data_IF_602986323112
#
_entry.id   IF_602986323112
#
_cell.length_a   1.000
_cell.length_b   1.000
_cell.length_c   1.000
_cell.angle_alpha   90.00
_cell.angle_beta   90.00
_cell.angle_gamma   90.00
#
_symmetry.space_group_name_H-M   'P 1'
#
loop_
_entity.id
_entity.type
_entity.pdbx_description
1 polymer ?
#
# COMPACT_ATOMS: atom_id res chain seq x y z
N UNK A 1 28.65 22.82 -22.42
CA UNK A 1 29.28 22.61 -20.76
C UNK A 1 29.74 21.45 -20.96
N UNK A 2 31.54 21.35 -20.44
CA UNK A 2 32.32 20.47 -20.88
C UNK A 2 32.39 19.16 -19.40
N UNK A 3 31.78 17.62 -19.78
CA UNK A 3 32.18 16.75 -18.79
C UNK A 3 33.44 17.07 -18.90
N UNK A 4 34.24 17.13 -17.26
CA UNK A 4 35.29 17.07 -16.76
C UNK A 4 35.81 15.72 -15.85
N UNK A 5 34.92 14.66 -15.48
CA UNK A 5 35.34 13.84 -14.41
C UNK A 5 33.70 12.99 -14.65
N UNK A 6 33.76 12.10 -14.61
CA UNK A 6 32.66 10.27 -14.71
C UNK A 6 33.36 9.23 -13.43
N UNK A 7 32.28 9.55 -11.94
CA UNK A 7 32.96 8.04 -11.09
C UNK A 7 31.50 7.74 -11.07
N UNK A 8 31.35 6.08 -10.67
CA UNK A 8 30.81 5.38 -9.75
C UNK A 8 30.14 6.30 -8.77
N UNK A 9 29.37 6.13 -8.41
CA UNK A 9 29.00 6.34 -6.74
C UNK A 9 29.40 5.19 -5.73
N UNK A 10 30.07 5.78 -4.47
CA UNK A 10 30.54 4.92 -3.49
C UNK A 10 29.24 4.85 -2.74
N UNK A 11 28.34 5.18 -3.17
CA UNK A 11 27.10 4.51 -1.86
C UNK A 11 25.55 4.27 -2.76
N UNK A 12 25.76 3.95 -3.96
CA UNK A 12 24.46 3.45 -4.86
C UNK A 12 25.20 2.96 -5.82
N UNK A 13 25.12 1.53 -6.13
CA UNK A 13 25.61 0.88 -7.30
C UNK A 13 25.85 1.35 -8.78
N UNK A 14 24.54 1.43 -9.02
CA UNK A 14 23.85 1.87 -10.42
C UNK A 14 23.89 3.36 -10.84
N UNK A 15 24.77 4.29 -9.43
CA UNK A 15 24.67 6.15 -10.04
C UNK A 15 26.17 6.06 -10.66
N UNK A 16 26.01 6.84 -11.65
CA UNK A 16 27.15 7.52 -12.00
C UNK A 16 27.22 8.96 -11.44
N UNK A 17 27.89 9.75 -11.21
CA UNK A 17 28.32 10.99 -11.10
C UNK A 17 29.09 11.89 -12.27
N UNK A 18 28.33 12.32 -12.73
CA UNK A 18 29.31 13.47 -14.22
C UNK A 18 29.42 14.68 -13.79
N UNK A 19 30.65 15.22 -12.90
CA UNK A 19 31.06 16.31 -13.31
C UNK A 19 30.91 17.60 -14.65
N UNK A 20 30.48 18.37 -14.44
CA UNK A 20 30.06 19.09 -15.75
C UNK A 20 31.18 20.34 -15.31
N UNK A 21 31.93 20.97 -16.50
CA UNK A 21 32.86 22.51 -16.24
C UNK A 21 31.70 23.88 -15.47
N UNK A 22 32.39 24.39 -14.53
CA UNK A 22 31.04 24.86 -14.30
C UNK A 22 30.74 24.67 -12.60
N UNK A 23 31.21 23.38 -12.21
CA UNK A 23 31.08 23.16 -11.06
C UNK A 23 29.18 22.60 -10.81
N UNK A 24 28.39 22.04 -12.17
CA UNK A 24 27.76 21.26 -12.25
C UNK A 24 27.41 20.03 -12.04
N UNK A 25 26.77 18.57 -10.89
CA UNK A 25 26.74 17.30 -10.73
C UNK A 25 25.61 16.59 -11.16
N UNK A 26 25.71 16.08 -12.30
CA UNK A 26 24.47 14.96 -12.75
C UNK A 26 24.50 13.84 -12.51
N UNK A 27 23.36 13.26 -11.74
CA UNK A 27 23.22 12.01 -10.78
C UNK A 27 22.33 11.24 -12.08
N UNK A 28 22.83 10.39 -12.59
CA UNK A 28 22.33 9.01 -14.21
C UNK A 28 22.58 7.88 -13.21
N UNK A 29 22.18 6.93 -14.16
CA UNK A 29 22.25 5.27 -14.28
C UNK A 29 23.77 5.37 -15.23
N UNK A 30 24.29 3.98 -15.52
CA UNK A 30 25.22 3.59 -16.12
C UNK A 30 24.62 3.75 -17.57
N UNK A 31 23.11 2.82 -18.04
CA UNK A 31 22.62 2.97 -19.12
C UNK A 31 21.90 4.58 -19.67
N UNK A 32 21.81 5.50 -18.77
CA UNK A 32 21.65 6.81 -19.27
C UNK A 32 22.91 7.55 -19.86
N UNK A 33 24.31 6.97 -19.06
CA UNK A 33 25.78 7.76 -19.75
C UNK A 33 26.00 6.66 -20.81
N UNK A 34 26.00 5.72 -21.09
CA UNK A 34 25.64 4.78 -22.41
C UNK A 34 24.90 5.45 -23.22
N UNK A 35 23.32 5.83 -23.14
CA UNK A 35 22.51 6.00 -24.09
C UNK A 35 22.95 7.51 -24.25
N UNK A 36 22.99 8.12 -23.80
CA UNK A 36 23.85 9.53 -24.43
C UNK A 36 24.99 10.15 -24.40
N UNK A 37 25.60 9.06 -24.65
CA UNK A 37 27.44 8.62 -25.09
C UNK A 37 28.06 9.97 -24.34
N UNK A 38 27.98 9.53 -23.19
CA UNK A 38 28.84 10.43 -22.02
C UNK A 38 30.24 10.46 -22.19
N UNK A 39 31.10 11.07 -22.30
CA UNK A 39 32.71 10.46 -22.04
C UNK A 39 33.20 12.15 -21.31
N UNK A 40 34.31 11.98 -20.92
CA UNK A 40 35.48 13.08 -20.61
C UNK A 40 36.38 13.52 -21.54
N UNK A 41 35.50 15.08 -21.18
CA UNK A 41 35.63 16.17 -22.39
C UNK A 41 35.04 16.64 -23.32
N UNK A 42 33.84 15.84 -23.26
CA UNK A 42 32.32 15.47 -24.57
C UNK A 42 31.59 17.29 -23.98
N UNK A 43 31.85 18.00 -24.60
CA UNK A 43 30.74 19.17 -24.77
C UNK A 43 29.00 18.73 -25.10
N UNK A 44 28.97 19.10 -23.97
CA UNK A 44 26.92 18.72 -23.84
C UNK A 44 26.32 20.28 -23.99
N UNK A 45 25.45 20.27 -24.23
CA UNK A 45 24.33 21.56 -24.83
C UNK A 45 23.70 21.64 -23.19
N UNK A 46 23.10 22.74 -22.98
CA UNK A 46 21.97 22.91 -21.79
C UNK A 46 20.84 22.14 -22.10
N UNK A 47 20.16 22.02 -23.18
CA UNK A 47 19.55 21.12 -23.34
C UNK A 47 19.25 19.60 -22.84
N UNK A 48 20.51 18.74 -23.56
CA UNK A 48 20.86 17.62 -23.30
C UNK A 48 21.39 17.73 -21.58
N UNK A 49 21.85 18.53 -20.65
CA UNK A 49 21.94 18.87 -19.29
C UNK A 49 20.46 18.63 -18.92
N UNK A 50 19.30 19.15 -18.93
CA UNK A 50 18.23 19.28 -18.66
C UNK A 50 17.55 18.07 -18.85
N UNK A 51 18.02 17.54 -20.20
CA UNK A 51 16.87 16.07 -20.18
C UNK A 51 18.03 14.53 -19.56
N UNK A 52 18.92 15.15 -19.18
CA UNK A 52 19.82 14.28 -18.25
C UNK A 52 19.36 14.38 -16.79
N UNK A 53 19.15 15.68 -16.14
CA UNK A 53 18.83 15.73 -15.05
C UNK A 53 17.14 14.91 -14.62
N UNK A 54 16.51 15.45 -15.63
CA UNK A 54 14.82 14.55 -15.88
C UNK A 54 15.15 12.89 -15.72
N UNK A 55 15.90 12.58 -16.61
CA UNK A 55 16.00 11.08 -16.75
C UNK A 55 16.40 10.65 -15.65
N UNK A 56 17.86 11.17 -14.87
CA UNK A 56 18.12 10.59 -13.89
C UNK A 56 17.27 10.90 -12.42
N UNK A 57 16.45 12.07 -12.44
CA UNK A 57 15.45 12.05 -11.58
C UNK A 57 14.43 10.94 -11.77
N UNK A 58 13.68 10.44 -12.65
CA UNK A 58 12.85 9.58 -13.64
C UNK A 58 13.73 8.23 -12.88
N UNK A 59 14.91 7.62 -13.02
CA UNK A 59 15.35 6.67 -12.68
C UNK A 59 15.65 6.67 -11.36
N UNK A 60 16.04 7.55 -10.18
CA UNK A 60 15.89 7.43 -9.24
C UNK A 60 14.92 7.11 -8.72
N UNK A 61 13.69 7.87 -8.98
CA UNK A 61 12.08 7.54 -8.33
C UNK A 61 11.53 6.35 -8.46
N UNK A 62 12.06 5.75 -9.67
CA UNK A 62 11.60 4.10 -10.05
C UNK A 62 12.03 2.94 -9.15
N UNK A 63 13.56 3.21 -8.91
CA UNK A 63 14.26 2.55 -7.49
C UNK A 63 14.16 3.00 -6.41
N UNK A 64 13.57 3.94 -6.02
CA UNK A 64 13.02 4.29 -4.69
C UNK A 64 11.29 3.60 -4.84
N UNK A 65 10.54 3.64 -5.97
CA UNK A 65 9.41 2.89 -6.18
C UNK A 65 9.84 1.19 -6.20
N UNK A 66 10.92 0.81 -6.49
CA UNK A 66 11.15 -1.17 -6.27
C UNK A 66 11.53 -1.17 -5.07
N UNK A 67 12.05 -0.23 -3.73
CA UNK A 67 12.42 -0.57 -2.94
C UNK A 67 11.27 -0.50 -1.52
N UNK A 68 10.38 0.64 -1.88
CA UNK A 68 9.38 0.99 -1.36
C UNK A 68 8.21 -0.44 -1.17
N UNK A 69 8.04 -1.41 -2.58
CA UNK A 69 7.34 -2.09 -2.35
C UNK A 69 7.87 -3.61 -2.25
N UNK A 70 9.14 -3.96 -2.43
CA UNK A 70 10.66 -4.46 -1.96
C UNK A 70 10.23 -4.74 -0.07
N UNK A 71 10.25 -3.94 0.34
CA UNK A 71 9.80 -3.64 1.94
C UNK A 71 8.66 -4.14 2.45
N UNK A 72 7.23 -3.46 1.47
CA UNK A 72 6.11 -4.04 2.02
C UNK A 72 4.82 -3.48 0.76
N UNK A 73 4.00 -4.80 0.99
CA UNK A 73 2.71 -4.10 0.07
C UNK A 73 2.54 -3.09 -0.01
N UNK A 74 2.04 -2.32 -1.10
CA UNK A 74 1.56 -0.91 -1.44
C UNK A 74 0.72 -0.91 -2.04
N UNK A 75 -0.09 -0.08 -2.14
CA UNK A 75 -1.56 0.20 -3.40
C UNK A 75 -0.50 0.85 -4.41
N UNK A 76 -1.07 0.86 -5.72
CA UNK A 76 -0.90 2.04 -6.68
C UNK A 76 -0.82 3.37 -6.05
N UNK A 77 -2.01 3.53 -5.84
CA UNK A 77 -2.13 5.12 -4.87
C UNK A 77 -1.38 5.57 -3.66
N UNK A 78 -1.09 4.66 -3.17
CA UNK A 78 -0.17 4.89 -1.88
C UNK A 78 1.03 5.10 -2.15
N UNK A 79 1.28 4.14 -3.29
CA UNK A 79 2.79 4.16 -3.43
C UNK A 79 3.26 5.58 -4.38
N UNK A 80 2.63 5.90 -5.55
CA UNK A 80 2.28 7.17 -5.90
C UNK A 80 2.61 8.12 -4.82
N UNK A 81 1.36 8.24 -3.72
CA UNK A 81 1.48 9.49 -2.71
C UNK A 81 2.73 9.31 -1.94
N UNK A 82 3.25 8.15 -1.90
CA UNK A 82 4.58 8.45 -0.88
C UNK A 82 5.89 8.61 -1.75
N UNK A 83 6.01 8.40 -3.21
CA UNK A 83 6.85 9.05 -3.74
C UNK A 83 6.91 10.54 -4.16
N UNK A 84 5.69 11.20 -4.00
CA UNK A 84 5.60 12.62 -4.33
C UNK A 84 6.38 13.08 -2.93
N UNK A 85 5.48 11.91 -1.95
CA UNK A 85 6.26 12.73 -0.22
C UNK A 85 7.55 13.18 -0.09
N UNK A 86 8.10 12.07 -0.41
CA UNK A 86 9.84 11.81 -1.20
C UNK A 86 10.54 12.96 -1.64
N UNK A 87 9.66 13.78 -2.83
CA UNK A 87 10.07 14.93 -3.46
C UNK A 87 10.33 14.32 -4.86
N UNK A 88 9.51 12.78 -5.75
CA UNK A 88 9.75 13.16 -6.56
C UNK A 88 8.33 13.84 -7.50
N UNK A 89 8.38 14.09 -8.44
CA UNK A 89 7.92 14.69 -9.42
C UNK A 89 6.42 13.93 -9.26
N UNK A 90 5.23 14.60 -9.52
CA UNK A 90 4.09 13.89 -9.87
C UNK A 90 4.16 12.54 -10.91
N UNK A 91 4.63 13.14 -12.37
CA UNK A 91 4.25 12.30 -13.21
C UNK A 91 5.38 11.20 -13.48
N UNK A 92 6.27 11.50 -13.00
CA UNK A 92 7.82 10.33 -12.69
C UNK A 92 7.44 9.42 -11.42
N UNK A 93 6.05 9.50 -10.48
CA UNK A 93 5.92 8.94 -9.44
C UNK A 93 4.78 8.07 -10.10
N UNK A 94 4.19 8.54 -10.55
CA UNK A 94 3.45 7.73 -11.95
C UNK A 94 3.24 7.00 -12.61
N UNK A 95 4.21 6.99 -13.29
CA UNK A 95 5.15 6.32 -14.61
C UNK A 95 5.75 5.46 -13.69
N UNK A 96 6.77 5.76 -12.45
CA UNK A 96 7.18 4.19 -11.97
C UNK A 96 6.48 3.55 -11.29
N UNK A 97 5.50 3.90 -10.93
CA UNK A 97 3.89 2.69 -10.05
C UNK A 97 3.19 2.18 -11.46
N UNK A 98 3.03 2.64 -12.81
CA UNK A 98 2.98 2.03 -13.72
C UNK A 98 3.48 0.86 -14.31
N UNK A 99 4.61 1.73 -14.24
CA UNK A 99 6.10 0.62 -14.90
C UNK A 99 5.94 -0.62 -13.69
N UNK A 100 6.02 -0.67 -12.69
CA UNK A 100 5.56 -1.49 -11.67
C UNK A 100 4.40 -2.80 -11.60
N UNK A 101 3.55 -2.14 -12.48
CA UNK A 101 1.97 -2.95 -12.29
C UNK A 101 2.03 -3.63 -13.88
N UNK A 102 3.04 -2.79 -15.25
CA UNK A 102 3.01 -3.80 -15.93
C UNK A 102 3.99 -5.08 -15.99
N UNK A 103 5.03 -4.82 -15.23
CA UNK A 103 6.05 -6.47 -14.94
C UNK A 103 5.28 -6.62 -13.94
N UNK A 104 4.42 -6.50 -13.02
CA UNK A 104 3.49 -7.47 -12.31
C UNK A 104 3.85 -7.50 -10.66
N UNK A 105 5.10 -6.43 -10.82
CA UNK A 105 5.50 -6.59 -8.93
C UNK A 105 4.68 -5.34 -8.03
N UNK A 106 3.73 -4.78 -9.06
CA UNK A 106 2.84 -4.22 -8.20
C UNK A 106 1.32 -4.34 -8.69
N UNK A 107 0.72 -5.24 -7.60
CA UNK A 107 -0.57 -5.79 -8.11
C UNK A 107 -1.91 -5.44 -6.73
N UNK A 108 -2.76 -4.16 -7.08
CA UNK A 108 -3.70 -4.13 -6.45
C UNK A 108 -5.21 -4.58 -6.12
N UNK A 109 -4.92 -6.04 -7.00
CA UNK A 109 -5.93 -6.74 -7.08
C UNK A 109 -5.48 -8.29 -5.28
N UNK A 110 -4.48 -8.77 -5.56
CA UNK A 110 -3.85 -9.06 -5.06
C UNK A 110 -3.34 -8.73 -3.83
N UNK A 111 -3.03 -7.41 -3.93
CA UNK A 111 -2.71 -6.65 -2.02
C UNK A 111 -4.46 -5.91 -1.55
N UNK A 112 -5.66 -6.31 -2.15
CA UNK A 112 -6.87 -6.05 -1.86
C UNK A 112 -7.10 -7.22 -0.88
N UNK A 113 -6.67 -8.68 -1.51
CA UNK A 113 -7.01 -9.65 -1.02
C UNK A 113 -6.02 -9.83 0.26
N UNK A 114 -4.91 -9.68 -0.07
CA UNK A 114 -3.78 -9.94 1.42
C UNK A 114 -4.97 -9.32 2.74
N UNK A 115 -5.00 -7.81 2.28
CA UNK A 115 -5.37 -7.34 3.18
C UNK A 115 -6.75 -7.76 3.85
N UNK A 116 -7.66 -8.09 2.69
CA UNK A 116 -9.13 -8.90 3.13
C UNK A 116 -8.77 -10.39 4.02
N UNK A 117 -7.53 -10.85 3.94
CA UNK A 117 -7.31 -12.55 4.61
C UNK A 117 -6.81 -11.95 5.97
N UNK A 118 -5.72 -10.81 5.89
CA UNK A 118 -5.32 -10.14 7.37
C UNK A 118 -6.11 -9.66 8.19
N UNK A 119 -6.68 -9.09 7.64
CA UNK A 119 -8.26 -8.15 8.87
C UNK A 119 -9.22 -8.99 9.55
N UNK A 120 -9.37 -10.38 8.30
CA UNK A 120 -10.73 -11.50 8.53
C UNK A 120 -9.63 -12.28 10.02
N UNK A 121 -9.01 -12.61 9.36
CA UNK A 121 -8.08 -13.59 10.41
C UNK A 121 -7.69 -12.64 11.73
N UNK A 122 -7.96 -11.69 12.12
CA UNK A 122 -8.05 -10.63 13.89
C UNK A 122 -9.51 -9.92 13.86
N UNK A 123 -10.28 -11.30 13.63
CA UNK A 123 -11.55 -11.25 13.15
C UNK A 123 -12.56 -9.22 12.80
N UNK A 124 -12.38 -8.79 11.96
CA UNK A 124 -12.95 -7.63 11.59
C UNK A 124 -14.38 -8.42 10.60
N UNK A 125 -14.99 -7.28 10.64
CA UNK A 125 -16.47 -8.03 9.48
C UNK A 125 -16.16 -6.87 8.42
N UNK A 126 -17.31 -6.75 7.43
CA UNK A 126 -17.09 -6.19 6.45
C UNK A 126 -17.18 -4.68 6.38
N UNK A 127 -17.50 -3.83 7.57
CA UNK A 127 -17.37 -2.52 7.18
C UNK A 127 -16.06 -2.39 7.41
N UNK A 128 -15.21 -3.18 8.16
CA UNK A 128 -14.27 -2.67 8.91
C UNK A 128 -13.10 -2.96 7.71
N UNK A 129 -13.64 -4.16 7.18
CA UNK A 129 -12.92 -4.55 5.68
C UNK A 129 -12.92 -3.70 5.01
N UNK A 130 -13.71 -2.58 4.33
CA UNK A 130 -13.60 -1.51 3.62
C UNK A 130 -12.95 -0.49 3.77
N UNK A 131 -13.13 -0.52 5.08
CA UNK A 131 -12.34 0.46 5.41
C UNK A 131 -11.11 1.13 5.19
N UNK A 132 -10.48 -0.53 5.85
CA UNK A 132 -8.88 -0.77 5.59
C UNK A 132 -8.29 -0.40 3.99
N UNK A 133 -9.46 -1.27 3.19
CA UNK A 133 -9.30 -0.69 1.73
C UNK A 133 -9.24 0.42 1.44
N UNK A 134 -10.28 1.13 1.55
CA UNK A 134 -10.23 2.72 1.28
C UNK A 134 -8.99 3.47 1.58
N UNK A 135 -8.77 3.35 3.31
CA UNK A 135 -7.86 3.74 4.18
C UNK A 135 -5.59 3.45 3.24
N UNK A 136 -5.97 2.26 2.68
CA UNK A 136 -4.87 1.85 1.83
C UNK A 136 -4.80 2.41 0.27
N UNK A 137 -5.71 2.89 -0.14
CA UNK A 137 -6.34 3.43 -1.50
C UNK A 137 -6.51 2.78 -2.55
N UNK A 138 -6.57 1.25 -2.00
CA UNK A 138 -7.04 0.40 -3.26
C UNK A 138 -8.40 0.85 -3.79
N UNK A 139 -8.42 0.67 -5.30
CA UNK A 139 -9.51 1.39 -6.10
C UNK A 139 -10.84 0.44 -5.89
N UNK A 140 -11.85 0.93 -5.99
CA UNK A 140 -13.08 0.47 -5.36
C UNK A 140 -13.69 -0.84 -6.76
N UNK A 141 -13.50 -0.50 -7.69
CA UNK A 141 -13.45 -1.88 -8.46
C UNK A 141 -12.94 -2.96 -8.05
N UNK A 142 -11.80 -3.25 -7.34
CA UNK A 142 -11.41 -4.11 -6.75
C UNK A 142 -12.04 -4.84 -5.52
N UNK A 143 -13.14 -4.21 -5.23
CA UNK A 143 -13.20 -4.42 -3.13
C UNK A 143 -14.43 -5.58 -3.75
N UNK A 144 -15.53 -5.39 -4.36
CA UNK A 144 -15.57 -7.05 -4.56
C UNK A 144 -15.32 -8.16 -4.26
N UNK A 145 -14.63 -8.17 -5.68
CA UNK A 145 -13.63 -9.51 -5.71
C UNK A 145 -12.66 -10.25 -4.08
N UNK A 146 -12.10 -8.81 -3.91
CA UNK A 146 -11.47 -8.93 -2.84
C UNK A 146 -12.69 -9.60 -1.48
N UNK A 147 -13.49 -9.08 -0.85
CA UNK A 147 -14.41 -9.27 -0.50
C UNK A 147 -15.02 -10.76 -0.55
N UNK A 148 -15.07 -11.05 -1.06
CA UNK A 148 -15.74 -12.64 -1.49
C UNK A 148 -14.57 -13.17 -1.12
N UNK A 149 -13.77 -12.77 -0.60
CA UNK A 149 -12.62 -14.12 -0.27
C UNK A 149 -12.61 -13.99 1.02
N UNK A 150 -13.65 -12.89 1.65
CA UNK A 150 -13.47 -12.92 3.57
C UNK A 150 -13.68 -14.12 4.01
N UNK A 151 -13.86 -14.94 4.84
CA UNK A 151 -14.54 -16.66 5.34
C UNK A 151 -15.76 -15.73 5.90
N UNK A 152 -16.65 -16.68 5.95
CA UNK A 152 -18.24 -16.47 6.33
C UNK A 152 -18.34 -15.37 8.06
N UNK A 153 -19.26 -14.97 8.14
CA UNK A 153 -19.43 -13.48 8.92
C UNK A 153 -19.71 -13.81 9.64
N UNK A 154 -20.29 -15.36 10.07
CA UNK A 154 -21.12 -16.03 11.43
C UNK A 154 -19.76 -17.00 11.68
N UNK A 155 -19.08 -17.68 11.49
CA UNK A 155 -18.43 -18.48 11.53
C UNK A 155 -16.91 -17.52 12.08
N UNK A 156 -16.64 -16.47 11.54
CA UNK A 156 -15.60 -15.09 12.33
C UNK A 156 -16.20 -14.86 13.50
N UNK A 157 -17.35 -14.47 13.44
CA UNK A 157 -18.63 -14.40 15.25
C UNK A 157 -18.24 -14.86 16.21
N UNK A 158 -18.53 -16.36 15.54
CA UNK A 158 -18.30 -17.57 16.56
C UNK A 158 -17.24 -17.45 16.91
N UNK A 159 -16.13 -17.76 16.27
CA UNK A 159 -14.87 -18.07 16.95
C UNK A 159 -14.22 -16.76 17.82
N UNK A 160 -14.80 -15.44 17.55
CA UNK A 160 -14.23 -14.24 18.15
C UNK A 160 -15.07 -14.57 19.67
N UNK A 161 -16.42 -14.55 19.36
CA UNK A 161 -17.29 -14.64 20.88
C UNK A 161 -16.82 -16.05 22.18
N UNK A 162 -16.50 -17.04 21.14
CA UNK A 162 -16.01 -17.86 22.05
C UNK A 162 -14.84 -17.77 22.63
N UNK A 163 -13.81 -17.01 21.42
CA UNK A 163 -12.45 -16.50 22.13
C UNK A 163 -12.49 -15.71 23.22
N UNK A 164 -13.65 -14.92 23.68
CA UNK A 164 -13.86 -13.91 24.46
C UNK A 164 -14.79 -14.56 26.25
N UNK A 165 -15.94 -14.86 25.41
CA UNK A 165 -16.59 -15.98 26.86
C UNK A 165 -16.11 -17.01 27.60
N UNK A 166 -14.90 -18.24 26.73
CA UNK A 166 -14.13 -18.77 27.35
C UNK A 166 -15.24 -20.02 27.79
N UNK A 167 -16.00 -19.91 26.70
CA UNK A 167 -17.39 -20.97 27.13
C UNK A 167 -18.87 -20.48 28.08
N UNK A 168 -18.10 -19.58 29.03
CA UNK A 168 -19.38 -19.25 30.20
C UNK A 168 -20.56 -18.18 29.31
N UNK A 169 -21.65 -18.73 29.98
CA UNK A 169 -22.84 -17.80 29.89
C UNK A 169 -23.20 -16.33 29.77
N UNK A 170 -22.88 -15.77 28.76
CA UNK A 170 -23.37 -14.49 28.81
C UNK A 170 -24.18 -13.68 30.12
N UNK A 171 -24.18 -12.91 30.82
CA UNK A 171 -25.36 -12.33 31.14
C UNK A 171 -25.59 -10.82 30.39
N UNK A 172 -26.39 -9.85 30.75
CA UNK A 172 -27.04 -9.01 29.95
C UNK A 172 -25.89 -7.68 30.09
N UNK A 173 -24.94 -7.43 31.16
CA UNK A 173 -23.92 -6.41 30.70
C UNK A 173 -22.38 -7.23 30.17
N UNK A 174 -22.43 -8.07 30.14
CA UNK A 174 -21.45 -8.41 29.33
C UNK A 174 -21.69 -9.05 27.60
N UNK A 175 -23.15 -9.15 27.42
CA UNK A 175 -23.71 -9.20 26.12
C UNK A 175 -23.52 -7.90 25.74
N UNK A 176 -24.09 -6.75 26.35
CA UNK A 176 -23.82 -5.44 25.91
C UNK A 176 -22.66 -4.62 25.32
N UNK A 177 -22.07 -5.05 26.37
CA UNK A 177 -20.11 -4.97 26.04
C UNK A 177 -19.70 -5.88 24.69
N UNK A 178 -19.87 -7.00 24.70
CA UNK A 178 -19.65 -7.87 23.71
C UNK A 178 -20.14 -7.22 21.85
N UNK A 179 -21.65 -6.81 21.95
CA UNK A 179 -22.13 -6.46 21.01
C UNK A 179 -21.50 -5.28 20.26
N UNK A 180 -21.48 -4.21 21.36
CA UNK A 180 -20.46 -3.13 21.19
C UNK A 180 -18.98 -2.73 20.30
N UNK A 181 -18.60 -4.38 21.08
CA UNK A 181 -16.94 -4.57 20.80
C UNK A 181 -16.97 -5.25 19.41
N UNK A 182 -18.07 -6.24 18.84
CA UNK A 182 -18.24 -6.56 17.66
C UNK A 182 -18.71 -5.63 16.43
N UNK A 183 -19.90 -4.97 16.64
CA UNK A 183 -20.04 -3.26 15.85
C UNK A 183 -18.63 -2.70 15.82
N UNK A 184 -17.96 -1.77 16.67
CA UNK A 184 -16.50 -1.49 16.32
C UNK A 184 -15.50 -2.23 15.66
N UNK A 185 -15.89 -3.80 15.33
CA UNK A 185 -15.08 -4.49 14.32
C UNK A 185 -15.32 -4.60 13.27
N UNK A 186 -16.71 -4.06 12.87
CA UNK A 186 -16.89 -3.85 11.74
C UNK A 186 -18.34 -4.61 11.01
N UNK A 187 -18.72 -5.56 12.11
CA UNK A 187 -19.87 -6.33 11.95
C UNK A 187 -21.42 -5.13 12.30
N UNK A 188 -21.99 -5.86 11.35
CA UNK A 188 -23.49 -5.27 11.13
C UNK A 188 -24.32 -5.58 12.36
N UNK A 189 -24.97 -5.31 13.06
CA UNK A 189 -25.93 -5.50 14.25
C UNK A 189 -26.79 -7.29 13.72
N UNK A 190 -27.32 -6.97 12.66
CA UNK A 190 -27.91 -8.10 12.13
C UNK A 190 -27.29 -9.41 12.32
N UNK A 191 -25.90 -9.65 11.84
CA UNK A 191 -24.76 -10.49 12.52
C UNK A 191 -24.34 -10.97 13.69
N UNK A 192 -24.50 -9.37 14.43
CA UNK A 192 -24.10 -10.03 15.94
C UNK A 192 -24.91 -10.43 16.52
N UNK A 193 -26.26 -9.64 16.38
CA UNK A 193 -27.23 -10.69 16.69
C UNK A 193 -27.68 -11.85 16.88
N UNK A 194 -27.68 -12.41 15.19
CA UNK A 194 -27.61 -13.89 14.86
C UNK A 194 -26.35 -14.67 15.58
N UNK A 195 -25.43 -14.14 15.89
CA UNK A 195 -23.87 -14.89 16.49
C UNK A 195 -24.79 -15.00 17.80
N UNK A 196 -24.83 -14.04 18.51
CA UNK A 196 -24.98 -13.82 20.19
C UNK A 196 -26.18 -14.91 20.62
N UNK A 197 -27.32 -15.02 19.97
CA UNK A 197 -28.27 -15.95 20.13
C UNK A 197 -28.05 -17.28 19.47
N UNK A 198 -27.37 -17.70 19.11
CA UNK A 198 -26.55 -18.72 18.39
C UNK A 198 -25.81 -19.41 19.73
N UNK A 199 -24.53 -18.31 19.96
CA UNK A 199 -24.05 -18.60 21.50
C UNK A 199 -24.66 -18.93 22.83
N UNK A 200 -25.93 -18.57 22.88
CA UNK A 200 -26.84 -18.89 24.14
C UNK A 200 -27.09 -17.84 24.72
N UNK A 201 -27.01 -16.58 24.50
CA UNK A 201 -26.73 -15.37 25.16
C UNK A 201 -28.50 -15.14 25.22
N UNK A 202 -28.88 -15.10 26.34
CA UNK A 202 -30.21 -14.88 26.87
C UNK A 202 -30.34 -13.16 26.80
N UNK A 203 -31.20 -13.44 25.61
CA UNK A 203 -31.75 -11.51 24.84
C UNK A 203 -33.07 -11.20 25.90
N UNK A 204 -33.27 -10.73 26.22
CA UNK A 204 -34.43 -9.55 26.99
C UNK A 204 -34.93 -9.17 25.64
N UNK A 205 -36.41 -9.33 25.67
CA UNK A 205 -36.89 -8.66 24.45
C UNK A 205 -37.14 -7.35 24.41
N UNK A 206 -36.02 -6.27 25.34
CA UNK A 206 -36.58 -5.08 25.55
C UNK A 206 -36.03 -4.06 24.79
N UNK A 207 -35.38 -4.29 23.44
CA UNK A 207 -34.93 -3.36 22.65
C UNK A 207 -35.48 -3.35 21.19
N UNK A 208 -36.33 -3.79 20.73
CA UNK A 208 -36.93 -3.64 19.16
C UNK A 208 -37.88 -1.87 19.17
N UNK A 209 -36.77 -0.92 20.22
CA UNK A 209 -37.35 0.59 19.70
C UNK A 209 -36.83 1.35 19.45
N UNK A 210 -36.27 1.66 18.27
CA UNK A 210 -35.69 2.71 18.17
C UNK A 210 -35.15 2.94 15.93
#
# INVERSE_FOLDING_TARGET
MKVERIERSKHKQERVLVYLEGGDLLRITESELLRFGLYVGLDISPETVVQLQKSGARSETRVRAANMISARPLSKKELTRRLVQKGSEADDAGAAAEYLEEIGALDDAAYAAMLVRHYSAQGCGSARLRDELYRRGVPRELWGAALETAPDAQETLACVIASKTRGKPLNEKDYKRLSDALLRRGFSWGEVKTALRAAGAALTDADDGL
#
